data_IF_292393024866
#
_entry.id   IF_292393024866
#
_cell.length_a   1.000
_cell.length_b   1.000
_cell.length_c   1.000
_cell.angle_alpha   90.00
_cell.angle_beta   90.00
_cell.angle_gamma   90.00
#
_symmetry.space_group_name_H-M   'P 1'
#
loop_
_entity.id
_entity.type
_entity.pdbx_description
1 polymer ?
#
# COMPACT_ATOMS: atom_id res chain seq x y z
N UNK A 1 -6.56 -16.94 -24.22
CA UNK A 1 -6.69 -16.02 -23.12
C UNK A 1 -5.54 -16.35 -22.54
N UNK A 2 -4.73 -17.73 -22.39
CA UNK A 2 -3.25 -18.34 -21.47
C UNK A 2 -2.44 -17.84 -22.10
N UNK A 3 -2.03 -17.54 -23.62
CA UNK A 3 -1.02 -16.81 -24.20
C UNK A 3 -0.73 -14.86 -24.15
N UNK A 4 -1.90 -14.33 -23.70
CA UNK A 4 -1.88 -13.05 -23.08
C UNK A 4 -1.69 -13.03 -22.05
N UNK A 5 -2.12 -14.09 -21.03
CA UNK A 5 -1.55 -14.01 -19.34
C UNK A 5 -0.22 -14.58 -19.00
N UNK A 6 0.33 -15.14 -20.01
CA UNK A 6 2.06 -15.87 -20.02
C UNK A 6 2.75 -14.92 -20.60
N UNK A 7 2.43 -14.10 -21.56
CA UNK A 7 3.30 -12.60 -22.24
C UNK A 7 3.09 -11.47 -20.73
N UNK A 8 2.10 -11.42 -20.32
CA UNK A 8 2.04 -11.09 -19.04
C UNK A 8 3.16 -11.11 -17.86
N UNK A 9 3.07 -12.60 -17.59
CA UNK A 9 4.30 -13.41 -17.01
C UNK A 9 5.37 -12.92 -17.13
N UNK A 10 5.69 -13.10 -18.13
CA UNK A 10 6.84 -13.48 -18.97
C UNK A 10 7.73 -11.70 -19.37
N UNK A 11 6.83 -10.68 -19.34
CA UNK A 11 7.03 -9.23 -19.04
C UNK A 11 7.29 -8.98 -17.56
N UNK A 12 7.05 -9.90 -16.71
CA UNK A 12 7.68 -9.49 -15.16
C UNK A 12 6.36 -9.08 -14.17
N UNK A 13 5.12 -9.19 -14.62
CA UNK A 13 4.04 -8.85 -13.58
C UNK A 13 3.82 -9.86 -12.88
N UNK A 14 3.66 -9.20 -11.51
CA UNK A 14 3.24 -9.38 -10.31
C UNK A 14 1.92 -10.67 -10.74
N UNK A 15 2.03 -12.15 -9.89
CA UNK A 15 1.20 -13.23 -9.75
C UNK A 15 -0.65 -12.47 -9.42
N UNK A 16 -0.18 -11.29 -8.32
CA UNK A 16 -1.61 -10.57 -8.41
C UNK A 16 -2.14 -9.75 -9.35
N UNK A 17 -1.40 -9.24 -10.29
CA UNK A 17 -1.43 -8.70 -11.29
C UNK A 17 -2.41 -9.26 -12.19
N UNK A 18 -1.48 -10.70 -12.46
CA UNK A 18 -2.56 -11.69 -13.34
C UNK A 18 -3.70 -12.44 -12.89
N UNK A 19 -3.27 -12.93 -11.95
CA UNK A 19 -5.02 -13.43 -11.08
C UNK A 19 -6.27 -12.35 -10.84
N UNK A 20 -5.87 -10.90 -11.11
CA UNK A 20 -6.24 -10.07 -11.14
C UNK A 20 -7.10 -9.66 -12.30
N UNK A 21 -6.21 -10.09 -13.65
CA UNK A 21 -6.87 -9.94 -15.40
C UNK A 21 -7.25 -10.95 -15.84
N UNK A 22 -7.16 -12.19 -15.09
CA UNK A 22 -7.43 -13.71 -15.13
C UNK A 22 -9.45 -13.59 -15.19
N UNK A 23 -9.24 -13.58 -13.99
CA UNK A 23 -10.62 -13.44 -13.22
C UNK A 23 -11.39 -12.18 -14.09
N UNK A 24 -11.22 -11.05 -14.57
CA UNK A 24 -12.04 -9.70 -15.02
C UNK A 24 -11.95 -10.57 -16.51
N UNK A 25 -11.23 -11.03 -17.10
CA UNK A 25 -11.34 -11.55 -18.71
C UNK A 25 -11.93 -12.68 -18.93
N UNK A 26 -11.82 -13.95 -17.68
CA UNK A 26 -12.99 -14.57 -18.30
C UNK A 26 -13.96 -14.33 -17.94
N UNK A 27 -14.82 -12.96 -16.77
CA UNK A 27 -16.22 -12.86 -16.91
C UNK A 27 -16.82 -12.01 -18.15
N UNK A 28 -15.85 -11.30 -18.91
CA UNK A 28 -15.82 -10.36 -20.55
C UNK A 28 -15.88 -11.71 -21.63
N UNK A 29 -15.03 -12.63 -20.90
CA UNK A 29 -15.29 -13.74 -22.67
C UNK A 29 -16.39 -14.63 -22.15
N UNK A 30 -16.74 -15.42 -21.00
CA UNK A 30 -17.68 -15.99 -20.41
C UNK A 30 -19.17 -15.14 -20.95
N UNK A 31 -19.12 -13.58 -20.92
CA UNK A 31 -20.45 -12.66 -21.23
C UNK A 31 -20.41 -12.76 -23.11
N UNK A 32 -19.34 -12.35 -23.65
CA UNK A 32 -19.07 -12.39 -25.24
C UNK A 32 -19.27 -13.71 -25.95
N UNK A 33 -18.96 -15.21 -25.25
CA UNK A 33 -19.03 -15.79 -25.70
C UNK A 33 -18.38 -16.44 -27.22
N UNK A 34 -17.06 -15.69 -27.16
CA UNK A 34 -16.55 -15.66 -28.68
C UNK A 34 -16.78 -14.69 -29.45
N UNK A 35 -18.24 -13.82 -29.32
CA UNK A 35 -18.55 -12.68 -30.26
C UNK A 35 -17.60 -11.64 -29.56
N UNK A 36 -16.92 -11.15 -30.36
CA UNK A 36 -16.08 -9.91 -30.10
C UNK A 36 -16.37 -8.89 -31.28
N UNK A 37 -17.22 -7.96 -30.56
CA UNK A 37 -17.77 -7.06 -31.81
C UNK A 37 -18.48 -5.61 -31.03
N UNK A 38 -18.21 -4.56 -31.87
CA UNK A 38 -18.73 -3.05 -30.87
C UNK A 38 -19.56 -3.01 -30.01
N UNK A 39 -20.73 -4.51 -30.60
CA UNK A 39 -22.28 -4.08 -30.13
C UNK A 39 -21.95 -4.84 -28.80
N UNK A 40 -21.29 -6.33 -29.15
CA UNK A 40 -21.19 -6.63 -27.50
C UNK A 40 -20.47 -6.35 -26.40
N UNK A 41 -19.09 -5.58 -27.10
CA UNK A 41 -18.34 -4.92 -26.14
C UNK A 41 -18.53 -4.09 -25.40
N UNK A 42 -19.53 -3.04 -26.05
CA UNK A 42 -20.41 -2.02 -25.38
C UNK A 42 -21.71 -2.67 -24.13
N UNK A 43 -22.40 -3.26 -24.76
CA UNK A 43 -23.28 -4.22 -24.09
C UNK A 43 -22.47 -4.95 -22.81
N UNK A 44 -21.47 -5.10 -22.99
CA UNK A 44 -20.89 -5.70 -21.71
C UNK A 44 -20.80 -4.33 -20.56
N UNK A 45 -20.10 -3.65 -21.31
CA UNK A 45 -19.85 -2.02 -20.48
C UNK A 45 -21.42 -1.66 -19.68
N UNK A 46 -22.32 -1.67 -20.51
CA UNK A 46 -23.52 -1.39 -20.05
C UNK A 46 -23.96 -1.64 -18.95
N UNK A 47 -23.98 -3.18 -19.35
CA UNK A 47 -24.63 -4.79 -18.17
C UNK A 47 -23.87 -4.62 -17.06
N UNK A 48 -22.72 -4.03 -17.23
CA UNK A 48 -21.67 -4.86 -16.07
C UNK A 48 -21.98 -4.38 -14.48
N UNK A 49 -22.86 -4.37 -13.90
CA UNK A 49 -23.12 -3.87 -12.65
C UNK A 49 -21.54 -4.08 -11.45
N UNK A 50 -21.06 -3.18 -11.40
CA UNK A 50 -20.12 -2.90 -10.52
C UNK A 50 -19.97 -1.58 -10.48
N UNK A 51 -19.14 -1.33 -8.99
CA UNK A 51 -18.70 0.69 -8.67
C UNK A 51 -17.71 0.65 -10.15
N UNK A 52 -17.99 2.19 -10.24
CA UNK A 52 -17.18 2.87 -10.81
C UNK A 52 -15.16 2.58 -11.42
N UNK A 53 -15.23 2.09 -10.17
CA UNK A 53 -13.79 1.72 -10.02
C UNK A 53 -13.32 0.55 -10.78
N UNK A 54 -14.37 -0.36 -9.97
CA UNK A 54 -14.59 -1.61 -10.66
C UNK A 54 -14.69 -1.63 -12.16
N UNK A 55 -15.52 -1.45 -12.46
CA UNK A 55 -16.38 -0.82 -13.83
C UNK A 55 -14.50 -0.13 -15.04
N UNK A 56 -13.76 0.69 -14.49
CA UNK A 56 -12.39 1.08 -14.70
C UNK A 56 -11.30 0.10 -15.20
N UNK A 57 -11.24 -1.04 -13.62
CA UNK A 57 -10.55 -1.92 -13.87
C UNK A 57 -11.08 -3.45 -15.50
N UNK A 58 -11.97 -3.30 -15.07
CA UNK A 58 -12.27 -4.20 -16.67
C UNK A 58 -12.39 -3.16 -17.75
N UNK A 59 -12.14 -2.07 -18.06
CA UNK A 59 -12.20 -1.23 -19.30
C UNK A 59 -10.62 -1.33 -19.33
N UNK A 60 -9.72 -1.29 -18.57
CA UNK A 60 -8.33 -1.63 -18.85
C UNK A 60 -8.13 -2.84 -18.97
N UNK A 61 -8.66 -3.94 -18.48
CA UNK A 61 -8.20 -5.10 -18.42
C UNK A 61 -8.23 -5.65 -19.92
N UNK A 62 -9.53 -4.87 -20.71
CA UNK A 62 -10.23 -5.54 -21.26
C UNK A 62 -9.49 -5.34 -22.84
N UNK A 63 -9.55 -3.23 -22.41
CA UNK A 63 -8.26 -2.28 -23.68
C UNK A 63 -7.01 -3.46 -23.74
N UNK A 64 -6.34 -3.44 -23.10
CA UNK A 64 -4.81 -3.93 -22.92
C UNK A 64 -5.00 -5.49 -23.99
N UNK A 65 -5.84 -6.38 -23.28
CA UNK A 65 -6.40 -8.25 -24.02
C UNK A 65 -6.78 -7.56 -25.31
N UNK A 66 -7.96 -6.99 -25.82
CA UNK A 66 -7.84 -6.51 -27.33
C UNK A 66 -6.50 -5.99 -28.13
N UNK A 67 -5.93 -5.03 -27.56
CA UNK A 67 -4.93 -4.77 -27.70
C UNK A 67 -3.73 -5.37 -28.02
N UNK A 68 -3.57 -6.81 -27.43
CA UNK A 68 -2.55 -7.97 -27.89
C UNK A 68 -2.91 -8.50 -29.25
N UNK A 69 -4.56 -8.42 -29.39
CA UNK A 69 -5.02 -9.45 -30.49
C UNK A 69 -5.02 -8.61 -31.38
N UNK A 70 -4.80 -6.91 -31.53
CA UNK A 70 -5.02 -6.09 -33.05
C UNK A 70 -6.25 -5.55 -32.73
N UNK A 71 -7.21 -6.13 -31.66
CA UNK A 71 -8.82 -5.83 -31.84
C UNK A 71 -8.91 -4.85 -30.84
N UNK A 72 -8.07 -3.66 -30.25
CA UNK A 72 -8.38 -2.40 -30.04
C UNK A 72 -9.69 -1.32 -30.26
N UNK A 73 -9.69 -1.52 -32.24
CA UNK A 73 -10.80 -0.92 -32.89
C UNK A 73 -12.43 -1.10 -31.97
N UNK A 74 -12.42 -2.30 -31.59
CA UNK A 74 -13.86 -2.56 -31.59
C UNK A 74 -13.98 -1.93 -29.95
N UNK A 75 -13.38 -1.54 -29.29
CA UNK A 75 -13.19 -0.48 -28.13
C UNK A 75 -13.90 1.29 -28.84
N UNK A 76 -13.97 1.38 -30.04
CA UNK A 76 -13.97 2.79 -30.31
C UNK A 76 -15.16 3.37 -30.08
N UNK A 77 -15.75 4.79 -29.47
CA UNK A 77 -16.29 4.84 -28.53
C UNK A 77 -16.89 4.82 -27.68
N UNK A 78 -16.02 3.66 -26.79
CA UNK A 78 -16.77 3.63 -25.41
C UNK A 78 -15.12 4.35 -24.41
N UNK A 79 -15.73 5.04 -23.62
CA UNK A 79 -14.96 5.70 -22.76
C UNK A 79 -14.49 5.16 -21.75
N UNK A 80 -13.58 5.74 -21.21
CA UNK A 80 -12.98 5.37 -19.77
C UNK A 80 -13.51 5.58 -18.50
N UNK A 81 -14.23 4.50 -17.79
CA UNK A 81 -15.55 5.30 -16.67
C UNK A 81 -15.16 6.14 -16.03
N UNK A 82 -15.51 7.36 -15.40
CA UNK A 82 -15.12 7.96 -14.43
C UNK A 82 -15.24 7.96 -13.29
N UNK A 83 -14.04 8.14 -12.50
CA UNK A 83 -14.30 7.47 -11.01
C UNK A 83 -14.09 8.72 -9.95
N UNK A 84 -14.85 9.09 -9.36
CA UNK A 84 -15.44 10.10 -8.33
C UNK A 84 -14.11 10.44 -7.29
N UNK A 85 -13.49 11.36 -7.17
CA UNK A 85 -12.13 11.45 -6.50
C UNK A 85 -13.38 11.49 -5.08
N UNK A 86 -12.83 10.51 -4.20
CA UNK A 86 -12.74 10.87 -2.34
C UNK A 86 -11.81 11.16 -1.79
N UNK A 87 -12.08 12.14 -0.93
CA UNK A 87 -10.70 12.50 -0.05
C UNK A 87 -10.31 12.06 0.77
N UNK A 88 -9.22 11.74 0.99
CA UNK A 88 -8.38 11.33 2.15
C UNK A 88 -8.79 11.18 3.31
N UNK A 89 -9.21 10.08 3.99
CA UNK A 89 -9.93 10.00 5.80
C UNK A 89 -8.73 10.77 6.18
N UNK A 90 -9.25 11.12 7.44
CA UNK A 90 -8.57 12.06 8.43
C UNK A 90 -8.56 10.73 9.41
N UNK A 91 -7.44 10.78 10.15
CA UNK A 91 -7.10 9.68 10.97
C UNK A 91 -6.84 10.27 12.48
N UNK A 92 -7.42 10.21 13.54
CA UNK A 92 -6.89 11.00 14.64
C UNK A 92 -6.26 10.23 15.96
N UNK A 93 -5.54 10.73 16.22
CA UNK A 93 -4.95 9.94 17.57
C UNK A 93 -5.64 9.51 18.35
N UNK A 94 -6.88 9.51 18.22
CA UNK A 94 -8.06 9.20 19.46
C UNK A 94 -8.40 8.19 19.31
N UNK A 95 -8.81 7.65 17.39
CA UNK A 95 -9.10 6.76 16.71
C UNK A 95 -7.82 5.47 17.04
N UNK A 96 -7.30 6.16 16.95
CA UNK A 96 -5.28 5.25 16.42
C UNK A 96 -5.33 4.45 18.39
N UNK A 97 -5.32 5.65 19.03
CA UNK A 97 -5.55 4.85 20.72
C UNK A 97 -6.26 4.01 21.01
N UNK A 98 -8.22 4.17 20.44
CA UNK A 98 -8.91 3.52 21.01
C UNK A 98 -8.49 2.33 19.85
N UNK A 99 -8.20 2.01 18.77
CA UNK A 99 -8.19 1.12 18.30
C UNK A 99 -6.89 0.15 18.58
N UNK A 100 -5.99 0.75 19.47
CA UNK A 100 -4.71 0.10 20.09
C UNK A 100 -5.01 -1.08 21.33
N UNK A 101 -6.02 0.18 21.90
CA UNK A 101 -6.45 -0.80 23.50
C UNK A 101 -7.93 -1.58 23.03
N UNK A 102 -8.42 -1.81 22.20
CA UNK A 102 -9.20 -2.99 21.86
C UNK A 102 -7.97 -3.93 21.25
N UNK A 103 -7.06 -3.66 20.97
CA UNK A 103 -5.80 -5.26 20.53
C UNK A 103 -5.35 -5.66 21.61
N UNK A 104 -4.75 -7.04 21.56
CA UNK A 104 -4.27 -7.88 22.51
C UNK A 104 -2.63 -7.54 22.36
N UNK A 105 -1.79 -7.75 23.03
CA UNK A 105 -0.41 -7.14 23.06
C UNK A 105 0.43 -7.97 21.52
N UNK A 106 0.64 -8.92 21.57
CA UNK A 106 0.80 -8.83 19.89
C UNK A 106 0.72 -8.15 18.98
N UNK A 107 -1.24 -7.77 18.81
CA UNK A 107 -1.58 -7.23 17.83
C UNK A 107 -1.74 -5.38 17.86
N UNK A 108 -1.08 -5.09 19.59
CA UNK A 108 -1.15 -3.45 19.36
C UNK A 108 0.19 -3.33 19.20
N UNK A 109 1.50 -4.12 19.71
CA UNK A 109 2.61 -4.05 18.97
C UNK A 109 3.34 -3.77 17.48
N UNK A 110 2.58 -5.08 16.86
CA UNK A 110 2.47 -4.74 15.17
C UNK A 110 1.70 -3.44 14.86
N UNK A 111 0.59 -3.00 15.35
CA UNK A 111 -0.52 -1.72 14.52
C UNK A 111 0.46 -0.47 15.11
N UNK A 112 1.24 -0.62 16.39
CA UNK A 112 1.84 0.70 16.98
C UNK A 112 3.19 0.32 15.94
N UNK A 113 3.98 -0.46 15.87
CA UNK A 113 4.67 -0.21 14.44
C UNK A 113 4.49 0.50 13.09
N UNK A 114 3.24 0.25 12.52
CA UNK A 114 2.54 0.65 11.54
C UNK A 114 2.03 2.38 11.78
N UNK A 115 2.33 2.37 13.24
CA UNK A 115 1.51 4.12 13.57
C UNK A 115 2.79 5.07 13.97
N UNK A 116 4.14 3.95 14.35
CA UNK A 116 5.25 4.69 14.04
C UNK A 116 6.41 4.51 13.21
N UNK A 117 6.20 4.24 12.11
CA UNK A 117 7.12 3.69 10.91
C UNK A 117 6.71 3.73 9.68
N UNK A 118 5.61 3.78 9.82
CA UNK A 118 4.83 4.45 8.17
C UNK A 118 4.97 3.52 7.14
N UNK A 119 5.26 2.06 7.41
CA UNK A 119 5.99 1.17 6.35
C UNK A 119 4.50 0.85 5.35
N UNK A 120 4.23 0.38 4.58
CA UNK A 120 3.09 -0.26 3.53
C UNK A 120 2.91 -1.53 4.02
N UNK A 121 1.80 -1.91 4.00
CA UNK A 121 1.45 -3.28 4.19
C UNK A 121 2.32 -4.66 3.51
N UNK A 122 2.86 -4.02 2.93
CA UNK A 122 3.73 -5.03 1.98
C UNK A 122 4.89 -5.58 2.37
N UNK A 123 5.31 -4.12 2.30
CA UNK A 123 6.99 -4.06 3.25
C UNK A 123 6.86 -4.65 4.59
N UNK A 124 6.24 -4.15 5.18
CA UNK A 124 6.38 -4.42 6.69
C UNK A 124 6.26 -6.12 6.83
N UNK A 125 4.80 -6.75 6.00
CA UNK A 125 4.81 -7.95 6.02
C UNK A 125 5.96 -8.85 5.90
N UNK A 126 6.91 -8.43 5.33
CA UNK A 126 8.17 -9.03 4.42
C UNK A 126 9.58 -8.69 5.38
N UNK A 127 9.38 -7.61 6.54
CA UNK A 127 10.48 -7.51 7.16
C UNK A 127 10.56 -9.16 8.10
N UNK A 128 11.87 -8.80 8.09
CA UNK A 128 12.76 -10.07 9.16
C UNK A 128 13.02 -9.10 10.29
N UNK A 129 13.84 -9.89 11.16
CA UNK A 129 14.31 -9.49 12.68
C UNK A 129 15.79 -8.93 11.97
N UNK A 130 16.36 -9.18 11.09
CA UNK A 130 17.57 -8.79 11.21
C UNK A 130 17.67 -7.36 10.37
N UNK A 131 16.38 -6.84 9.99
CA UNK A 131 16.09 -5.59 8.98
C UNK A 131 15.91 -4.50 10.39
N UNK A 132 16.33 -4.71 11.86
CA UNK A 132 15.88 -3.85 12.16
C UNK A 132 17.44 -3.66 13.02
N UNK A 133 17.47 -2.31 13.33
CA UNK A 133 19.15 -1.83 13.67
C UNK A 133 18.21 -1.24 15.01
N UNK A 134 18.41 -1.85 16.34
CA UNK A 134 17.81 -1.63 17.79
C UNK A 134 18.71 -1.16 18.24
N UNK A 135 20.03 -0.60 17.72
CA UNK A 135 20.93 0.57 18.51
C UNK A 135 20.57 1.79 17.82
N UNK A 136 20.43 1.79 16.84
CA UNK A 136 19.64 3.30 16.08
C UNK A 136 18.48 2.98 15.83
N UNK A 137 17.71 2.19 16.41
CA UNK A 137 16.16 2.61 16.40
C UNK A 137 15.61 2.82 14.85
N UNK A 138 16.37 2.11 14.18
CA UNK A 138 15.91 1.99 12.40
C UNK A 138 15.35 0.97 12.14
N UNK A 139 14.69 0.86 10.65
CA UNK A 139 14.05 0.32 9.99
C UNK A 139 15.02 0.30 8.47
N UNK A 140 15.61 -1.14 7.91
CA UNK A 140 15.90 -1.04 6.54
C UNK A 140 14.88 -1.86 6.29
N UNK A 141 14.38 -0.85 4.98
CA UNK A 141 13.48 -1.59 4.20
C UNK A 141 14.25 -1.61 2.85
N UNK A 142 14.43 -3.06 2.44
CA UNK A 142 15.47 -3.25 1.55
C UNK A 142 15.48 -3.43 -0.05
N UNK A 143 15.77 -3.15 -1.13
CA UNK A 143 14.69 -2.72 -2.31
C UNK A 143 13.97 -3.93 -3.06
N UNK A 144 14.41 -5.28 -2.86
CA UNK A 144 13.58 -6.27 -2.97
C UNK A 144 11.80 -5.77 -1.89
N UNK A 145 11.87 -5.63 -1.26
CA UNK A 145 11.01 -5.38 -0.30
C UNK A 145 10.02 -3.93 -0.73
N UNK A 146 10.82 -2.95 -0.95
CA UNK A 146 10.35 -2.23 -1.19
C UNK A 146 9.75 -1.84 -3.04
N UNK A 147 8.84 -1.12 -2.84
CA UNK A 147 7.51 -0.92 -4.26
C UNK A 147 8.24 -0.55 -5.35
N UNK A 148 9.12 0.39 -5.19
CA UNK A 148 10.03 1.41 -6.61
C UNK A 148 11.30 0.70 -6.04
N UNK A 149 11.68 -0.57 -5.81
CA UNK A 149 13.46 -0.95 -5.53
C UNK A 149 14.32 -0.21 -4.95
N UNK A 150 13.92 0.96 -4.31
CA UNK A 150 15.20 1.67 -3.65
C UNK A 150 15.06 1.52 -2.30
N UNK A 151 16.21 0.93 -1.57
CA UNK A 151 16.67 0.81 -0.31
C UNK A 151 16.23 2.55 0.30
N UNK A 152 15.53 2.58 1.54
CA UNK A 152 15.44 3.37 2.62
C UNK A 152 15.31 3.11 3.93
N UNK A 153 15.47 3.74 4.68
CA UNK A 153 15.52 3.69 6.27
C UNK A 153 14.03 4.50 6.66
N UNK A 154 13.61 3.62 7.20
CA UNK A 154 12.32 4.22 8.34
C UNK A 154 13.03 4.21 9.78
N UNK A 155 12.19 4.69 10.92
CA UNK A 155 12.72 4.92 12.65
C UNK A 155 11.30 4.19 13.25
N UNK A 156 11.74 4.15 14.36
CA UNK A 156 10.73 3.68 15.18
C UNK A 156 11.34 4.42 16.60
N UNK A 157 10.56 4.95 17.37
CA UNK A 157 10.89 5.64 18.82
C UNK A 157 11.54 4.69 19.42
N UNK A 158 12.59 5.23 19.93
CA UNK A 158 13.64 4.33 21.25
C UNK A 158 12.90 3.84 22.27
N UNK A 159 12.27 4.67 22.82
CA UNK A 159 10.85 3.79 23.51
C UNK A 159 10.75 2.30 23.33
N UNK A 160 10.15 2.38 21.95
CA UNK A 160 9.08 1.26 21.51
C UNK A 160 10.10 0.21 21.52
N UNK A 161 11.70 0.06 21.46
CA UNK A 161 12.27 -0.88 20.96
C UNK A 161 11.82 -2.28 22.08
N UNK A 162 11.98 -2.00 23.60
CA UNK A 162 11.72 -3.19 24.24
C UNK A 162 10.02 -3.84 23.88
N UNK A 163 9.11 -3.19 23.71
CA UNK A 163 8.09 -4.08 23.06
C UNK A 163 8.49 -5.14 21.51
N UNK A 164 9.37 -4.31 20.90
CA UNK A 164 9.90 -5.04 19.69
C UNK A 164 10.61 -6.21 20.11
N UNK A 165 11.29 -6.32 21.01
CA UNK A 165 12.14 -7.02 21.39
C UNK A 165 11.51 -8.39 22.35
N UNK A 166 10.16 -7.56 22.78
CA UNK A 166 9.24 -8.68 23.49
C UNK A 166 8.52 -9.77 22.34
N UNK A 167 8.60 -9.10 21.28
CA UNK A 167 7.84 -9.54 20.22
C UNK A 167 9.05 -10.63 19.80
N UNK A 168 10.40 -10.70 19.27
CA UNK A 168 11.21 -10.90 19.01
C UNK A 168 11.92 -11.82 19.85
N UNK A 169 11.99 -11.86 20.79
CA UNK A 169 12.47 -13.33 22.21
C UNK A 169 10.98 -14.27 21.85
N UNK A 170 9.93 -13.73 21.94
CA UNK A 170 8.38 -14.78 22.11
C UNK A 170 8.38 -15.36 20.18
N UNK A 171 9.83 -15.16 19.65
CA UNK A 171 9.94 -15.64 17.86
C UNK A 171 8.57 -15.41 16.99
N UNK A 172 8.10 -14.25 17.61
CA UNK A 172 7.11 -14.21 16.42
C UNK A 172 7.86 -13.12 15.17
N UNK A 173 7.04 -13.03 14.03
CA UNK A 173 7.33 -11.96 13.13
C UNK A 173 7.31 -10.71 13.60
N UNK A 174 8.14 -9.64 12.84
CA UNK A 174 7.95 -8.43 13.21
C UNK A 174 6.29 -7.97 13.00
N UNK A 175 5.94 -8.38 12.03
CA UNK A 175 4.81 -7.67 11.21
C UNK A 175 4.39 -9.01 10.73
N UNK A 176 2.43 -9.11 10.68
CA UNK A 176 2.05 -10.22 9.95
C UNK A 176 0.72 -9.87 9.51
N UNK A 177 0.65 -8.68 8.72
CA UNK A 177 -0.93 -8.15 8.40
C UNK A 177 -1.55 -8.55 8.19
N UNK A 178 -2.11 -10.25 7.50
CA UNK A 178 -3.18 -10.68 7.10
C UNK A 178 -3.93 -11.08 8.49
N UNK A 179 -3.08 -11.48 9.28
CA UNK A 179 -2.88 -11.80 10.83
C UNK A 179 -3.53 -10.37 11.64
N UNK A 180 -3.18 -9.38 11.46
CA UNK A 180 -3.34 -8.17 12.22
C UNK A 180 -4.58 -7.84 11.78
N UNK A 181 -5.01 -7.51 10.29
CA UNK A 181 -6.47 -7.21 9.70
C UNK A 181 -7.29 -8.30 10.41
N UNK A 182 -7.01 -9.31 10.43
CA UNK A 182 -7.85 -10.34 11.10
C UNK A 182 -8.67 -9.94 12.46
N UNK A 183 -7.23 -9.85 13.08
CA UNK A 183 -7.65 -9.52 14.68
C UNK A 183 -8.33 -7.70 14.78
N UNK A 184 -8.10 -7.46 13.97
CA UNK A 184 -8.53 -5.90 14.00
C UNK A 184 -10.09 -5.74 13.87
N UNK A 185 -10.58 -6.53 13.04
CA UNK A 185 -11.93 -6.89 12.40
C UNK A 185 -12.28 -7.59 13.64
N UNK A 186 -11.87 -8.51 13.94
CA UNK A 186 -12.50 -9.22 15.02
C UNK A 186 -12.99 -8.29 16.17
N UNK A 187 -12.17 -8.04 16.72
CA UNK A 187 -12.02 -6.92 17.93
C UNK A 187 -13.10 -5.65 17.14
N UNK A 188 -13.71 -5.77 16.00
CA UNK A 188 -13.99 -4.51 15.76
C UNK A 188 -13.53 -2.93 15.94
N UNK A 189 -12.41 -3.40 15.61
CA UNK A 189 -11.08 -1.90 15.00
C UNK A 189 -11.94 -1.20 14.16
N UNK A 190 -12.00 0.19 14.49
CA UNK A 190 -12.70 1.03 12.78
C UNK A 190 -11.39 0.92 11.80
N UNK A 191 -10.60 1.44 12.18
CA UNK A 191 -8.96 1.50 11.49
C UNK A 191 -8.84 0.36 11.04
N UNK A 192 -7.99 0.83 9.72
CA UNK A 192 -6.97 -0.54 8.89
C UNK A 192 -6.17 -0.29 8.91
N UNK A 193 -5.07 -1.69 8.73
CA UNK A 193 -3.41 -1.29 8.70
C UNK A 193 -2.82 -0.01 8.08
N UNK A 194 -3.23 -0.08 6.70
CA UNK A 194 -3.49 1.06 5.62
C UNK A 194 -3.73 2.10 6.51
N UNK A 195 -4.46 2.94 7.25
CA UNK A 195 -4.95 3.99 8.11
C UNK A 195 -3.85 3.88 8.73
N UNK A 196 -2.95 3.51 9.93
CA UNK A 196 -2.10 3.32 10.60
C UNK A 196 -0.77 4.23 10.00
N UNK A 197 -0.55 3.60 8.58
CA UNK A 197 0.51 4.30 7.63
C UNK A 197 -0.04 5.73 7.53
N UNK A 198 -1.59 6.24 6.80
CA UNK A 198 -1.94 7.34 6.91
C UNK A 198 -1.92 8.45 8.37
N UNK A 199 -1.98 7.71 8.94
CA UNK A 199 -1.84 8.29 10.34
C UNK A 199 -0.78 8.57 10.75
N UNK A 200 0.42 8.01 10.73
CA UNK A 200 1.74 8.33 10.61
C UNK A 200 2.14 9.34 9.52
N UNK A 201 1.67 9.24 8.43
CA UNK A 201 1.72 10.81 7.24
C UNK A 201 1.72 12.26 7.19
N UNK A 202 0.18 11.66 8.14
CA UNK A 202 -0.74 12.79 8.39
C UNK A 202 -0.04 13.51 9.81
N UNK A 203 0.37 12.69 10.63
CA UNK A 203 0.86 13.18 12.01
C UNK A 203 2.42 13.97 11.87
N UNK A 204 2.93 13.12 11.29
CA UNK A 204 4.42 13.95 10.88
C UNK A 204 4.31 15.14 10.07
N UNK A 205 3.55 15.54 8.87
CA UNK A 205 3.22 16.96 8.57
C UNK A 205 2.63 17.62 9.49
N UNK A 206 1.59 17.68 10.35
CA UNK A 206 0.76 18.57 11.31
C UNK A 206 1.91 18.63 12.28
N UNK A 207 2.94 17.88 12.72
CA UNK A 207 3.74 18.39 13.96
C UNK A 207 4.97 19.49 13.25
N UNK A 208 4.72 19.40 11.64
CA UNK A 208 6.09 20.32 11.15
C UNK A 208 7.31 19.50 10.28
N UNK A 209 7.29 18.47 10.44
CA UNK A 209 7.95 17.58 9.66
C UNK A 209 8.18 18.05 8.26
N UNK A 210 9.14 18.55 7.36
CA UNK A 210 8.96 18.74 5.90
C UNK A 210 8.78 17.80 4.64
N UNK A 211 7.61 17.88 4.35
CA UNK A 211 7.58 17.41 3.24
C UNK A 211 8.18 16.58 2.69
N UNK A 212 9.12 16.62 1.77
CA UNK A 212 10.21 15.86 1.60
C UNK A 212 10.68 14.80 2.47
N UNK A 213 10.89 15.47 3.78
CA UNK A 213 11.22 14.41 4.82
C UNK A 213 10.62 13.26 4.83
N UNK A 214 8.78 14.01 5.31
CA UNK A 214 8.44 12.85 5.15
C UNK A 214 8.33 11.54 4.26
N UNK A 215 8.13 11.85 2.97
CA UNK A 215 8.18 11.40 1.98
C UNK A 215 9.11 10.37 1.94
N UNK A 216 10.60 10.62 1.68
CA UNK A 216 11.55 9.75 2.36
C UNK A 216 11.92 9.04 3.32
N UNK A 217 11.12 9.42 4.31
CA UNK A 217 10.74 7.74 5.59
C UNK A 217 10.02 6.91 5.32
N UNK A 218 8.48 7.74 3.93
CA UNK A 218 7.85 6.45 3.57
C UNK A 218 8.13 5.86 2.76
N UNK A 219 9.00 6.22 1.72
CA UNK A 219 9.72 5.69 0.54
C UNK A 219 8.72 6.30 -0.64
N UNK A 220 8.24 7.65 -0.65
CA UNK A 220 7.63 8.29 -1.90
C UNK A 220 8.16 8.86 -3.13
N UNK A 221 8.02 8.37 -4.00
CA UNK A 221 8.68 8.80 -5.20
C UNK A 221 8.73 10.75 -4.86
N UNK A 222 9.53 11.33 -5.40
CA UNK A 222 9.64 13.09 -5.39
C UNK A 222 8.09 13.06 -6.37
N UNK A 223 7.81 14.03 -6.11
CA UNK A 223 5.99 14.70 -6.77
C UNK A 223 6.37 15.67 -8.08
N UNK A 224 7.54 16.41 -7.86
CA UNK A 224 8.35 17.48 -8.65
C UNK A 224 9.32 17.52 -8.79
N UNK A 225 10.05 18.55 -10.21
CA UNK A 225 11.41 18.33 -10.27
C UNK A 225 12.04 18.76 -9.31
N UNK A 226 11.96 19.83 -8.19
CA UNK A 226 12.64 20.32 -7.40
C UNK A 226 12.99 18.98 -6.23
N UNK A 227 11.90 18.13 -5.56
CA UNK A 227 12.60 17.45 -4.52
C UNK A 227 13.08 16.41 -5.84
N UNK A 228 13.41 15.99 -6.76
CA UNK A 228 13.44 15.08 -7.70
C UNK A 228 15.37 15.59 -7.76
N UNK A 229 15.38 17.18 -7.88
CA UNK A 229 16.55 17.23 -8.41
C UNK A 229 17.72 17.81 -7.44
N UNK A 230 16.71 18.93 -6.27
CA UNK A 230 17.49 19.71 -5.55
C UNK A 230 17.23 19.46 -3.58
N UNK A 231 16.40 18.43 -3.44
CA UNK A 231 15.80 18.08 -2.16
C UNK A 231 17.22 17.10 -2.11
N UNK A 232 18.36 16.98 -1.47
CA UNK A 232 19.41 16.68 -1.29
C UNK A 232 19.06 16.50 0.16
N UNK A 233 18.54 15.25 1.32
CA UNK A 233 18.72 15.03 2.51
C UNK A 233 19.45 14.04 3.04
N UNK A 234 20.51 14.00 3.73
CA UNK A 234 21.01 12.27 4.28
C UNK A 234 20.34 12.11 5.55
N UNK A 235 20.47 10.89 5.47
CA UNK A 235 19.57 9.87 5.86
C UNK A 235 19.83 10.64 7.57
N UNK A 236 21.17 10.68 8.23
CA UNK A 236 21.41 11.72 9.33
C UNK A 236 20.37 12.89 9.91
N UNK A 237 20.44 13.61 8.94
CA UNK A 237 19.24 14.97 8.90
C UNK A 237 17.76 14.28 8.95
N UNK A 238 17.24 13.41 8.13
CA UNK A 238 16.06 12.66 8.28
C UNK A 238 15.59 12.34 9.63
N UNK A 239 16.57 11.67 10.35
CA UNK A 239 16.76 10.95 11.55
C UNK A 239 16.65 12.00 12.56
N UNK A 240 17.39 13.28 12.14
CA UNK A 240 16.81 14.56 13.55
C UNK A 240 15.21 14.99 13.43
N UNK A 241 15.08 15.14 12.23
CA UNK A 241 13.38 15.23 11.76
C UNK A 241 12.70 14.31 13.36
N UNK A 242 13.00 12.86 12.54
CA UNK A 242 12.22 11.99 13.30
C UNK A 242 12.37 11.87 15.00
N UNK A 243 13.61 11.99 15.14
CA UNK A 243 14.26 11.81 16.46
C UNK A 243 13.52 12.95 17.83
N UNK A 244 13.58 14.21 16.82
CA UNK A 244 13.13 15.17 17.54
C UNK A 244 11.32 15.68 18.28
N UNK A 245 10.47 14.25 17.06
CA UNK A 245 9.35 14.72 17.39
C UNK A 245 8.46 13.00 17.81
N UNK A 246 9.20 12.07 18.08
CA UNK A 246 8.87 10.84 18.06
C UNK A 246 8.16 10.00 19.38
N UNK A 247 8.33 11.43 20.38
CA UNK A 247 7.40 11.64 21.53
C UNK A 247 6.10 11.79 21.31
N UNK A 248 5.62 12.61 19.91
CA UNK A 248 4.78 12.94 20.08
C UNK A 248 3.69 12.49 18.81
N UNK A 249 4.46 11.90 18.47
CA UNK A 249 3.67 10.74 16.76
C UNK A 249 2.22 10.13 17.53
N UNK A 250 2.51 9.70 18.65
CA UNK A 250 1.45 8.63 19.12
C UNK A 250 1.77 9.16 20.70
N UNK A 251 0.83 10.14 21.80
CA UNK A 251 1.02 10.13 22.89
C UNK A 251 0.74 8.81 23.71
N UNK A 252 1.37 8.52 24.85
CA UNK A 252 1.06 7.74 25.45
C UNK A 252 0.06 8.64 26.70
#
# INVERSE_FOLDING_TARGET
>A
MDDFLDCLKASGRSKLHIDGMRRRLRRFLEYTNGDISPKTVRSFFTLLDCSPKTRLHYFRAVKQFLKFYGLEWVMNGISPPKVPKNEPPIVSVEDVISDLNRLGAVSRVRASLLAYSGLREWEAGRLEWVDFDFERCRVHVRAEVAKDREERFTFIPCFFKSDLEGLKAKRYKPLEVYTLQHDMRRRGCKLTPKMFRKFFIQRLELLGVPRGVVKRIVGHRPSDIYEAHYFSVSWEDVEKFYRKIEGEILPY
#
